data_IF_321584640943
#
_entry.id   IF_321584640943
#
_cell.length_a   1.000
_cell.length_b   1.000
_cell.length_c   1.000
_cell.angle_alpha   90.00
_cell.angle_beta   90.00
_cell.angle_gamma   90.00
#
_symmetry.space_group_name_H-M   'P 1'
#
loop_
_entity.id
_entity.type
_entity.pdbx_description
1 polymer ?
#
# COMPACT_ATOMS: atom_id res chain seq x y z
N UNK A 1 -0.58 3.19 40.47
CA UNK A 1 0.19 2.07 40.47
C UNK A 1 0.33 0.56 39.25
N UNK A 2 -0.23 0.08 39.79
CA UNK A 2 0.02 -1.43 39.05
C UNK A 2 -0.71 -1.70 37.75
N UNK A 3 -2.13 -0.49 37.62
CA UNK A 3 -2.74 -1.04 36.17
C UNK A 3 -2.23 0.21 35.27
N UNK A 4 -1.52 1.35 35.76
CA UNK A 4 -0.67 2.28 34.97
C UNK A 4 0.58 1.59 34.27
N UNK A 5 1.11 0.96 35.25
CA UNK A 5 2.29 0.11 35.04
C UNK A 5 1.74 -0.71 33.82
N UNK A 6 0.70 -1.59 34.11
CA UNK A 6 0.23 -2.56 32.69
C UNK A 6 0.01 -1.76 31.80
N UNK A 7 -1.04 -0.39 31.85
CA UNK A 7 -1.71 0.28 30.36
C UNK A 7 -0.40 0.83 29.82
N UNK A 8 1.30 1.24 30.15
CA UNK A 8 2.49 2.01 29.93
C UNK A 8 3.07 0.76 29.17
N UNK A 9 3.11 -0.88 29.60
CA UNK A 9 3.66 -1.91 29.19
C UNK A 9 3.19 -2.07 27.75
N UNK A 10 1.38 -2.27 27.61
CA UNK A 10 0.76 -2.35 26.65
C UNK A 10 0.66 -1.26 25.70
N UNK A 11 0.91 -0.20 26.20
CA UNK A 11 1.55 0.80 25.50
C UNK A 11 2.88 0.72 24.36
N UNK A 12 3.87 0.09 25.31
CA UNK A 12 4.97 -0.07 24.16
C UNK A 12 4.96 -1.45 23.42
N UNK A 13 4.18 -2.25 23.53
CA UNK A 13 4.40 -3.95 22.73
C UNK A 13 3.15 -3.38 22.16
N UNK A 14 2.25 -2.15 21.96
CA UNK A 14 1.54 -2.03 20.55
C UNK A 14 2.59 -1.22 19.60
N UNK A 15 3.62 -0.36 20.21
CA UNK A 15 4.63 0.33 19.52
C UNK A 15 5.52 -0.68 18.93
N UNK A 16 6.09 -1.78 19.64
CA UNK A 16 6.74 -3.00 19.03
C UNK A 16 6.61 -3.47 17.68
N UNK A 17 5.08 -3.91 17.90
CA UNK A 17 4.37 -4.83 17.31
C UNK A 17 4.43 -3.71 15.54
N UNK A 18 3.62 -2.59 16.03
CA UNK A 18 3.75 -2.19 14.60
C UNK A 18 5.23 -1.35 13.81
N UNK A 19 6.35 -1.75 14.72
CA UNK A 19 7.53 -1.19 14.46
C UNK A 19 8.35 -2.96 13.44
N UNK A 20 7.27 -3.58 14.17
CA UNK A 20 7.66 -4.87 13.45
C UNK A 20 7.13 -5.66 12.21
N UNK A 21 6.04 -4.90 12.11
CA UNK A 21 5.15 -5.05 10.87
C UNK A 21 5.59 -4.01 10.03
N UNK A 22 6.22 -3.19 9.95
CA UNK A 22 6.82 -2.15 9.11
C UNK A 22 8.05 -2.72 9.00
N UNK A 23 8.95 -3.31 9.50
CA UNK A 23 10.45 -3.64 9.43
C UNK A 23 9.87 -5.14 8.23
N UNK A 24 9.18 -6.15 8.89
CA UNK A 24 8.37 -7.43 7.65
C UNK A 24 7.87 -6.62 6.54
N UNK A 25 7.43 -5.54 6.05
CA UNK A 25 6.60 -4.87 5.23
C UNK A 25 7.57 -4.25 4.22
N UNK A 26 9.06 -3.71 4.84
CA UNK A 26 10.13 -3.32 4.29
C UNK A 26 10.87 -4.21 3.66
N UNK A 27 11.15 -5.60 4.43
CA UNK A 27 11.91 -6.33 3.99
C UNK A 27 11.14 -7.62 3.00
N UNK A 28 10.16 -7.30 2.77
CA UNK A 28 8.94 -8.05 1.68
C UNK A 28 9.07 -7.04 0.49
N UNK A 29 8.98 -6.06 0.22
CA UNK A 29 8.76 -5.42 -0.26
C UNK A 29 10.49 -5.21 -1.57
N UNK A 30 11.39 -5.48 -0.60
CA UNK A 30 12.85 -5.50 -0.73
C UNK A 30 13.14 -7.02 -1.91
N UNK A 31 12.22 -8.06 -1.72
CA UNK A 31 12.18 -9.59 -2.04
C UNK A 31 12.11 -9.34 -3.94
N UNK A 32 11.28 -8.30 -3.94
CA UNK A 32 10.34 -7.71 -5.55
C UNK A 32 11.91 -7.83 -6.88
N UNK A 33 12.72 -6.91 -6.42
CA UNK A 33 13.97 -7.25 -7.35
C UNK A 33 13.36 -6.88 -8.70
N UNK A 34 12.38 -5.56 -8.74
CA UNK A 34 12.19 -5.34 -10.21
C UNK A 34 10.86 -5.62 -10.21
N UNK A 35 10.58 -6.99 -9.99
CA UNK A 35 9.32 -7.74 -10.75
C UNK A 35 8.66 -7.92 -9.52
N UNK A 36 7.42 -7.10 -9.48
CA UNK A 36 5.87 -7.00 -8.53
C UNK A 36 5.03 -7.59 -9.16
N UNK A 37 4.06 -8.36 -8.02
CA UNK A 37 2.85 -8.93 -8.82
C UNK A 37 2.19 -8.41 -7.21
N UNK A 38 0.69 -7.72 -8.32
CA UNK A 38 0.06 -7.17 -7.21
C UNK A 38 -1.34 -7.61 -7.47
N UNK A 39 -1.40 -8.68 -6.70
CA UNK A 39 -3.10 -9.37 -6.91
C UNK A 39 -3.77 -8.33 -6.19
N UNK A 40 -5.20 -8.09 -6.87
CA UNK A 40 -6.27 -8.00 -6.12
C UNK A 40 -7.17 -8.48 -5.53
N UNK A 41 -7.50 -9.07 -4.26
CA UNK A 41 -8.42 -9.67 -3.71
C UNK A 41 -9.80 -9.06 -3.96
N UNK A 42 -10.75 -9.61 -3.82
CA UNK A 42 -12.58 -9.26 -3.70
C UNK A 42 -12.78 -7.80 -4.40
N UNK A 43 -12.36 -8.46 -6.01
CA UNK A 43 -12.28 -7.38 -6.61
C UNK A 43 -14.07 -6.58 -7.20
N UNK A 44 -14.62 -7.49 -6.82
CA UNK A 44 -16.52 -7.46 -7.11
C UNK A 44 -16.63 -6.26 -6.05
N UNK A 45 -16.23 -6.15 -5.28
CA UNK A 45 -16.37 -4.95 -4.34
C UNK A 45 -16.18 -3.80 -4.36
N UNK A 46 -14.74 -3.76 -5.39
CA UNK A 46 -14.42 -2.50 -6.05
C UNK A 46 -15.43 -2.25 -7.38
N UNK A 47 -15.93 -3.13 -7.57
CA UNK A 47 -16.88 -2.67 -9.10
C UNK A 47 -18.06 -2.40 -8.22
N UNK A 48 -18.44 -3.08 -7.42
CA UNK A 48 -20.29 -2.70 -6.86
C UNK A 48 -19.71 -1.27 -6.73
N UNK A 49 -18.76 -0.41 -5.74
CA UNK A 49 -18.31 0.65 -5.18
C UNK A 49 -18.64 1.58 -6.38
N UNK A 50 -17.77 1.30 -7.29
CA UNK A 50 -17.86 2.00 -8.86
C UNK A 50 -19.51 1.94 -9.49
N UNK A 51 -20.04 0.89 -9.28
CA UNK A 51 -21.61 1.09 -9.53
C UNK A 51 -22.80 1.91 -8.67
N UNK A 52 -21.97 2.00 -7.59
CA UNK A 52 -22.42 3.26 -6.16
C UNK A 52 -22.16 4.36 -6.57
N UNK A 53 -21.45 4.65 -7.52
CA UNK A 53 -20.40 6.21 -8.03
C UNK A 53 -19.29 6.62 -6.67
N UNK A 54 -19.03 5.28 -6.60
CA UNK A 54 -17.93 5.99 -5.50
C UNK A 54 -16.79 5.59 -5.83
N UNK A 55 -15.88 6.61 -5.90
CA UNK A 55 -14.52 6.81 -6.58
C UNK A 55 -13.94 5.45 -5.66
N UNK A 56 -13.23 4.67 -6.93
CA UNK A 56 -11.94 3.50 -6.10
C UNK A 56 -10.89 3.58 -6.47
N UNK A 57 -9.74 4.04 -5.49
CA UNK A 57 -8.50 4.48 -5.46
C UNK A 57 -7.76 3.43 -4.42
N UNK A 58 -6.77 2.52 -5.33
CA UNK A 58 -6.30 1.21 -4.46
C UNK A 58 -4.98 1.66 -4.25
N UNK A 59 -3.60 1.57 -3.56
CA UNK A 59 -2.66 1.44 -3.59
C UNK A 59 -2.45 0.18 -3.66
N UNK A 60 -0.65 -0.34 -3.99
CA UNK A 60 -0.33 -1.65 -3.46
C UNK A 60 0.58 -1.57 -2.54
N UNK A 61 1.21 -2.21 -2.10
CA UNK A 61 2.53 -2.59 -1.13
C UNK A 61 3.60 -1.63 -1.82
N UNK A 62 4.32 -1.53 -1.05
CA UNK A 62 5.47 -0.58 -1.98
C UNK A 62 6.62 -1.89 -2.33
N UNK A 63 7.32 -1.57 -3.46
CA UNK A 63 8.42 -2.58 -3.76
C UNK A 63 9.78 -1.99 -4.01
N UNK A 64 10.85 -2.63 -4.14
CA UNK A 64 12.00 -2.17 -4.62
C UNK A 64 12.21 -2.77 -6.31
N UNK A 65 12.80 -1.77 -7.27
CA UNK A 65 13.65 -2.15 -8.27
C UNK A 65 14.86 -3.01 -8.28
N UNK A 66 15.38 -2.90 -6.78
CA UNK A 66 16.68 -3.81 -6.52
C UNK A 66 17.20 -3.41 -4.99
N UNK A 67 18.26 -3.99 -4.73
CA UNK A 67 19.14 -3.91 -3.99
C UNK A 67 20.05 -3.69 -4.07
N UNK A 68 20.78 -2.28 -3.52
CA UNK A 68 19.57 -1.22 -3.75
C UNK A 68 19.03 -0.28 -4.90
N UNK A 69 18.11 0.39 -4.63
CA UNK A 69 17.15 0.31 -5.76
C UNK A 69 16.03 1.44 -5.12
N UNK A 70 15.45 2.20 -5.88
CA UNK A 70 14.07 2.72 -5.94
C UNK A 70 13.06 2.18 -5.66
N UNK A 71 12.60 3.14 -4.56
CA UNK A 71 11.05 2.36 -3.75
C UNK A 71 10.17 2.83 -4.63
N UNK A 72 8.87 2.08 -5.19
CA UNK A 72 7.90 2.19 -5.73
C UNK A 72 7.00 1.87 -5.26
N UNK A 73 5.42 2.18 -5.58
CA UNK A 73 4.32 1.45 -5.53
C UNK A 73 3.21 1.94 -6.73
N UNK A 74 2.43 1.21 -7.01
CA UNK A 74 0.74 1.40 -7.91
C UNK A 74 -0.05 1.87 -6.75
N UNK A 75 -1.03 2.73 -8.09
CA UNK A 75 -1.98 3.23 -7.44
C UNK A 75 -2.88 2.73 -8.88
N UNK A 76 -3.92 2.07 -8.43
CA UNK A 76 -4.70 1.69 -9.63
C UNK A 76 -6.43 2.59 -9.13
N UNK A 77 -6.79 3.57 -10.26
CA UNK A 77 -7.88 3.85 -9.99
C UNK A 77 -8.91 3.14 -10.67
N UNK A 78 -10.43 2.77 -10.82
CA UNK A 78 -11.52 1.93 -11.46
C UNK A 78 -12.41 3.43 -11.80
N UNK A 79 -12.73 3.95 -12.99
CA UNK A 79 -13.25 5.10 -13.04
C UNK A 79 -14.61 5.21 -13.14
N UNK A 80 -15.15 6.38 -12.65
CA UNK A 80 -16.95 6.15 -12.52
C UNK A 80 -17.59 5.78 -14.03
N UNK A 81 -18.64 5.21 -14.07
CA UNK A 81 -19.29 5.24 -15.22
C UNK A 81 -19.47 6.46 -16.25
N UNK A 82 -19.61 7.59 -15.47
CA UNK A 82 -19.89 8.66 -15.95
C UNK A 82 -18.93 9.58 -16.19
N UNK A 83 -17.45 8.95 -16.36
CA UNK A 83 -16.23 9.58 -16.68
C UNK A 83 -16.46 9.64 -17.89
N UNK A 84 -16.33 10.84 -18.75
CA UNK A 84 -16.76 10.78 -20.29
C UNK A 84 -15.07 10.75 -20.67
N UNK A 85 -15.00 9.59 -21.66
CA UNK A 85 -14.24 9.19 -22.51
C UNK A 85 -13.17 7.95 -21.98
N UNK A 86 -13.00 8.10 -20.35
CA UNK A 86 -12.41 7.06 -19.32
C UNK A 86 -13.16 5.69 -18.76
N UNK A 87 -14.34 6.27 -19.20
CA UNK A 87 -15.22 5.20 -18.06
C UNK A 87 -15.48 3.74 -18.63
N UNK A 88 -14.52 3.22 -19.89
CA UNK A 88 -14.40 1.70 -19.83
C UNK A 88 -12.69 1.78 -19.78
N UNK A 89 -12.32 2.15 -18.97
CA UNK A 89 -10.47 2.04 -18.72
C UNK A 89 -10.31 1.91 -17.59
N UNK A 90 -9.47 0.96 -17.07
CA UNK A 90 -8.80 0.75 -15.54
C UNK A 90 -7.42 1.96 -15.93
N UNK A 91 -7.37 3.28 -14.96
CA UNK A 91 -6.05 3.91 -14.72
C UNK A 91 -4.72 3.04 -14.04
N UNK A 92 -3.27 2.89 -14.56
CA UNK A 92 -2.46 2.68 -13.68
C UNK A 92 -1.62 3.63 -13.35
N UNK A 93 -0.72 3.66 -12.09
CA UNK A 93 -0.20 5.00 -12.05
C UNK A 93 1.38 4.17 -11.21
N UNK A 94 2.66 4.25 -11.48
CA UNK A 94 3.57 3.93 -10.54
C UNK A 94 3.88 5.24 -10.00
N UNK A 95 4.10 5.21 -8.37
CA UNK A 95 4.37 6.42 -7.64
C UNK A 95 5.64 5.81 -7.05
N UNK A 96 7.16 7.11 -7.35
CA UNK A 96 8.21 6.91 -6.51
C UNK A 96 7.72 7.21 -5.10
N UNK A 97 8.18 6.38 -4.38
CA UNK A 97 8.18 6.66 -2.69
C UNK A 97 9.74 6.84 -1.75
N UNK A 98 9.92 7.42 -0.99
CA UNK A 98 11.31 7.87 -0.57
C UNK A 98 11.89 6.17 -0.01
N UNK A 99 12.63 6.00 -0.55
CA UNK A 99 13.84 4.84 -0.28
C UNK A 99 14.56 4.81 0.33
N UNK A 100 15.21 4.16 1.04
CA UNK A 100 16.45 4.02 2.07
C UNK A 100 17.56 4.70 1.47
N UNK A 101 17.95 4.35 0.32
CA UNK A 101 19.18 4.83 -0.34
C UNK A 101 18.79 6.62 -1.53
N UNK A 102 17.76 6.74 -1.01
CA UNK A 102 17.06 8.21 -1.59
C UNK A 102 17.67 9.59 -1.61
N UNK A 103 18.39 9.46 0.22
CA UNK A 103 18.68 10.65 1.19
C UNK A 103 19.56 11.29 0.04
N UNK A 104 19.05 12.80 0.76
CA UNK A 104 19.77 14.00 1.16
C UNK A 104 21.08 14.06 1.33
#
# INVERSE_FOLDING_TARGET
AKMETQNSQMGDLKRTIRNLEEKITEMEAQQANGIFIWKIEHFSVYLKAQEEERPVVIHSPAFYTGKPGYKLCMRLHIQLPNVAKCANYISLFIHTMQGEYDSH
#
